data_IF_981524416828
#
_entry.id   IF_981524416828
#
_cell.length_a   1.000
_cell.length_b   1.000
_cell.length_c   1.000
_cell.angle_alpha   90.00
_cell.angle_beta   90.00
_cell.angle_gamma   90.00
#
_symmetry.space_group_name_H-M   'P 1'
#
loop_
_entity.id
_entity.type
_entity.pdbx_description
1 polymer ?
#
# COMPACT_ATOMS: atom_id res chain seq x y z
N UNK A 1 -19.99 -7.23 15.24
CA UNK A 1 -19.17 -7.29 16.06
C UNK A 1 -18.56 -7.91 17.55
N UNK A 2 -18.51 -9.42 16.77
CA UNK A 2 -17.78 -10.19 17.84
C UNK A 2 -16.29 -10.42 18.04
N UNK A 3 -16.17 -9.90 19.85
CA UNK A 3 -14.50 -10.09 19.42
C UNK A 3 -13.63 -11.44 18.88
N UNK A 4 -14.56 -12.72 20.03
CA UNK A 4 -13.68 -14.07 19.03
C UNK A 4 -13.76 -13.66 17.83
N UNK A 5 -14.89 -13.67 16.98
CA UNK A 5 -14.86 -13.60 15.26
C UNK A 5 -13.46 -12.77 14.94
N UNK A 6 -13.23 -11.53 15.32
CA UNK A 6 -12.17 -10.77 15.24
C UNK A 6 -10.94 -11.41 15.28
N UNK A 7 -10.86 -11.96 16.55
CA UNK A 7 -9.38 -12.68 16.65
C UNK A 7 -9.27 -14.51 15.72
N UNK A 8 -10.24 -14.71 15.16
CA UNK A 8 -10.79 -16.31 14.78
C UNK A 8 -9.97 -15.24 12.98
N UNK A 9 -10.54 -14.09 12.72
CA UNK A 9 -10.29 -13.68 11.16
C UNK A 9 -8.71 -13.23 11.44
N UNK A 10 -7.79 -13.24 12.19
CA UNK A 10 -6.76 -12.54 12.78
C UNK A 10 -5.71 -13.51 12.30
N UNK A 11 -6.43 -14.71 13.35
CA UNK A 11 -5.11 -16.07 12.71
C UNK A 11 -5.43 -16.54 11.65
N UNK A 12 -6.40 -16.55 11.11
CA UNK A 12 -6.57 -17.20 9.60
C UNK A 12 -5.87 -16.18 8.90
N UNK A 13 -5.92 -14.80 9.16
CA UNK A 13 -4.92 -14.02 8.06
C UNK A 13 -3.95 -13.62 8.34
N UNK A 14 -3.05 -14.59 9.61
CA UNK A 14 -1.78 -14.67 9.62
C UNK A 14 -1.42 -15.95 9.18
N UNK A 15 -2.06 -17.11 9.05
CA UNK A 15 -1.86 -18.03 8.58
C UNK A 15 -1.86 -18.04 7.21
N UNK A 16 -2.39 -17.26 6.31
CA UNK A 16 -2.67 -17.01 4.87
C UNK A 16 -1.15 -16.36 4.36
N UNK A 17 -1.12 -15.20 5.32
CA UNK A 17 -0.04 -14.40 4.81
C UNK A 17 1.27 -14.84 5.27
N UNK A 18 1.59 -16.13 5.79
CA UNK A 18 2.59 -16.16 6.01
C UNK A 18 3.09 -17.63 5.35
N UNK A 19 1.52 -17.90 4.60
CA UNK A 19 1.96 -19.27 4.23
C UNK A 19 2.48 -19.38 2.22
N UNK A 20 3.55 -19.95 2.11
CA UNK A 20 4.45 -20.14 1.10
C UNK A 20 3.46 -21.20 -0.16
N UNK A 21 3.14 -20.22 -1.04
CA UNK A 21 2.27 -20.65 -2.14
C UNK A 21 3.13 -22.16 -2.44
N UNK A 22 2.27 -22.72 -3.88
CA UNK A 22 2.46 -23.87 -4.52
C UNK A 22 1.72 -23.88 -5.80
N UNK A 23 1.96 -24.68 -6.83
CA UNK A 23 1.63 -25.29 -7.97
C UNK A 23 0.22 -25.58 -7.28
N UNK A 24 -1.09 -25.32 -7.97
CA UNK A 24 -2.39 -25.29 -7.14
C UNK A 24 -2.97 -25.26 -6.18
N UNK A 25 -1.94 -24.60 -5.24
CA UNK A 25 -2.55 -23.92 -4.02
C UNK A 25 -3.75 -22.99 -3.90
N UNK A 26 -5.11 -22.85 -3.56
CA UNK A 26 -5.63 -21.49 -3.96
C UNK A 26 -5.38 -20.21 -3.72
N UNK A 27 -5.68 -19.05 -3.80
CA UNK A 27 -5.19 -17.68 -3.42
C UNK A 27 -5.90 -17.77 -2.51
N UNK A 28 -6.80 -17.99 -2.20
CA UNK A 28 -7.44 -18.03 -0.32
C UNK A 28 -6.88 -18.42 0.64
N UNK A 29 -6.36 -19.91 0.34
CA UNK A 29 -5.04 -20.21 1.42
C UNK A 29 -3.61 -19.74 1.37
N UNK A 30 -3.07 -19.06 0.30
CA UNK A 30 -1.49 -18.74 0.62
C UNK A 30 -1.52 -17.12 -0.13
N UNK A 31 -1.17 -16.06 0.64
CA UNK A 31 -0.86 -15.13 -0.15
C UNK A 31 -0.01 -14.81 -1.20
N UNK A 32 0.96 -15.72 -1.76
CA UNK A 32 1.74 -16.20 -2.57
C UNK A 32 1.22 -16.21 -3.86
N UNK A 33 0.28 -17.09 -3.60
CA UNK A 33 -0.88 -18.00 -4.54
C UNK A 33 -1.75 -16.30 -5.25
N UNK A 34 -2.28 -15.83 -4.49
CA UNK A 34 -3.34 -14.95 -4.77
C UNK A 34 -2.64 -13.76 -5.36
N UNK A 35 -0.85 -13.81 -4.72
CA UNK A 35 0.03 -12.13 -5.59
C UNK A 35 -0.08 -12.88 -7.07
N UNK A 36 0.60 -14.25 -7.29
CA UNK A 36 0.89 -14.29 -8.97
C UNK A 36 -0.52 -14.64 -9.18
N UNK A 37 -1.45 -15.00 -9.40
CA UNK A 37 -2.78 -14.73 -9.56
C UNK A 37 -3.38 -13.21 -10.17
N UNK A 38 -2.78 -12.53 -9.20
CA UNK A 38 -3.91 -10.92 -9.31
C UNK A 38 -2.78 -10.38 -10.08
N UNK A 39 -1.39 -10.82 -10.60
CA UNK A 39 -1.03 -10.51 -12.11
C UNK A 39 -0.79 -11.51 -13.11
N UNK A 40 -1.67 -12.24 -12.75
CA UNK A 40 -1.75 -13.05 -14.40
C UNK A 40 -2.26 -12.41 -15.69
N UNK A 41 -3.03 -10.94 -15.48
CA UNK A 41 -3.61 -10.20 -16.56
C UNK A 41 -2.24 -9.79 -17.11
N UNK A 42 -1.44 -9.17 -16.65
CA UNK A 42 -0.22 -8.53 -17.05
C UNK A 42 0.78 -9.54 -17.84
N UNK A 43 0.38 -10.78 -17.83
CA UNK A 43 1.24 -11.61 -18.66
C UNK A 43 0.54 -11.16 -19.98
N UNK A 44 -0.81 -11.59 -19.88
CA UNK A 44 -1.42 -11.30 -21.44
C UNK A 44 -0.89 -9.50 -21.86
N UNK A 45 -0.62 -9.20 -21.02
CA UNK A 45 -0.98 -7.13 -21.41
C UNK A 45 0.27 -7.20 -22.48
N UNK A 46 0.12 -6.04 -23.53
CA UNK A 46 0.97 -5.89 -24.48
C UNK A 46 2.08 -4.43 -24.04
N UNK A 47 2.92 -3.86 -24.60
CA UNK A 47 3.74 -2.70 -24.04
C UNK A 47 3.21 -1.76 -23.57
N UNK A 48 1.45 -1.11 -24.79
CA UNK A 48 1.06 -0.15 -24.64
C UNK A 48 0.38 -0.19 -23.30
N UNK A 49 -0.20 -1.10 -23.16
CA UNK A 49 -1.17 -1.76 -21.84
C UNK A 49 -0.11 -1.34 -20.85
N UNK A 50 0.58 -1.83 -20.45
CA UNK A 50 1.63 -1.80 -19.45
C UNK A 50 2.17 -0.63 -18.98
N UNK A 51 2.56 0.40 -20.58
CA UNK A 51 2.56 2.19 -20.05
C UNK A 51 1.16 2.50 -18.94
N UNK A 52 0.25 2.18 -20.02
CA UNK A 52 -1.09 2.84 -19.24
C UNK A 52 -1.17 2.63 -17.59
N UNK A 53 -0.91 1.01 -17.00
CA UNK A 53 -0.90 0.54 -16.22
C UNK A 53 0.39 1.57 -15.33
N UNK A 54 1.09 1.90 -15.99
CA UNK A 54 2.54 2.63 -15.08
C UNK A 54 1.82 4.00 -15.11
N UNK A 55 1.27 4.47 -15.87
CA UNK A 55 0.28 6.60 -15.94
C UNK A 55 -0.55 6.17 -14.91
N UNK A 56 -1.75 5.02 -14.79
CA UNK A 56 -2.47 4.91 -13.46
C UNK A 56 -1.99 4.67 -12.37
N UNK A 57 -1.10 4.35 -12.16
CA UNK A 57 -0.44 3.52 -10.51
C UNK A 57 0.49 5.37 -10.59
N UNK A 58 0.26 6.20 -11.40
CA UNK A 58 0.41 7.82 -10.93
C UNK A 58 -0.27 8.62 -10.58
N UNK A 59 -1.66 7.89 -10.48
CA UNK A 59 -2.56 9.00 -9.58
C UNK A 59 -2.41 8.71 -7.73
N UNK A 60 -1.82 7.47 -7.52
CA UNK A 60 -1.58 7.43 -6.27
C UNK A 60 -0.83 8.67 -5.34
N UNK A 61 0.05 8.87 -6.26
CA UNK A 61 1.10 10.48 -6.30
C UNK A 61 0.38 11.68 -6.07
N UNK A 62 -0.26 11.73 -6.92
CA UNK A 62 -1.80 12.51 -6.28
C UNK A 62 -2.39 12.95 -5.11
N UNK A 63 -2.74 11.14 -4.97
CA UNK A 63 -3.23 11.36 -3.32
C UNK A 63 -2.60 11.55 -2.40
N UNK A 64 -0.94 10.81 -2.36
CA UNK A 64 0.31 11.01 -1.55
C UNK A 64 0.01 12.80 -1.33
N UNK A 65 0.24 13.81 -2.58
CA UNK A 65 -0.25 14.91 -2.02
C UNK A 65 -1.34 15.60 -1.92
N UNK A 66 -1.98 14.93 -1.80
CA UNK A 66 -3.73 15.56 -1.00
C UNK A 66 -3.74 15.61 -0.21
N UNK A 67 -3.06 14.14 0.16
CA UNK A 67 -2.92 13.95 2.24
C UNK A 67 -2.11 14.93 2.87
N UNK A 68 -1.20 14.62 2.27
CA UNK A 68 -0.17 15.76 2.85
C UNK A 68 -0.75 17.18 3.05
N UNK A 69 -1.29 17.51 1.51
CA UNK A 69 -2.00 19.15 1.73
C UNK A 69 -3.08 19.55 2.68
N UNK A 70 -4.25 17.89 2.89
CA UNK A 70 -5.61 18.06 3.30
C UNK A 70 -4.79 18.44 4.93
N UNK A 71 -4.28 17.43 5.30
CA UNK A 71 -3.46 17.10 6.91
C UNK A 71 -3.21 18.48 7.39
N UNK A 72 -2.25 19.87 6.92
CA UNK A 72 -2.14 20.92 7.93
C UNK A 72 -0.98 20.48 8.20
N UNK A 73 0.21 19.50 7.39
CA UNK A 73 1.21 19.85 7.92
C UNK A 73 2.16 20.31 8.45
N UNK A 74 1.71 21.70 8.03
CA UNK A 74 2.30 23.06 7.99
C UNK A 74 1.30 24.38 8.80
N UNK A 75 0.22 24.15 9.05
CA UNK A 75 -0.59 25.34 9.77
C UNK A 75 -0.27 25.95 11.23
N UNK A 76 0.90 25.47 11.99
CA UNK A 76 1.47 25.36 12.86
C UNK A 76 2.35 26.08 13.16
N UNK A 77 3.12 26.28 12.85
CA UNK A 77 4.23 27.38 12.27
C UNK A 77 4.07 28.70 11.49
N UNK A 78 5.16 29.69 11.42
CA UNK A 78 5.31 30.68 11.52
C UNK A 78 5.23 30.80 10.18
N UNK A 79 5.76 30.05 9.54
CA UNK A 79 6.40 29.42 7.88
C UNK A 79 5.66 28.57 6.89
N UNK A 80 4.75 28.46 6.96
CA UNK A 80 3.82 27.05 6.94
C UNK A 80 3.38 26.90 5.12
N UNK A 81 3.30 28.21 4.32
CA UNK A 81 2.99 28.08 3.26
C UNK A 81 4.14 27.29 2.68
N UNK A 82 5.16 27.96 2.53
CA UNK A 82 6.42 27.12 1.66
C UNK A 82 7.17 26.27 2.33
N UNK A 83 7.34 25.51 3.67
CA UNK A 83 7.18 24.00 4.14
C UNK A 83 6.69 22.91 3.12
N UNK A 84 5.75 23.49 2.90
CA UNK A 84 4.73 22.45 2.65
C UNK A 84 4.97 21.79 1.20
N UNK A 85 5.27 23.23 0.21
CA UNK A 85 5.90 22.47 -1.10
C UNK A 85 7.49 21.80 -0.81
N UNK A 86 8.37 22.17 0.26
CA UNK A 86 9.68 21.79 0.51
C UNK A 86 9.33 20.62 1.04
N UNK A 87 8.61 20.39 1.99
CA UNK A 87 8.54 18.95 2.28
C UNK A 87 7.72 17.82 1.31
N UNK A 88 7.09 18.30 0.15
CA UNK A 88 6.75 17.48 -0.73
C UNK A 88 7.92 17.35 -1.85
N UNK A 89 8.44 18.25 -1.97
CA UNK A 89 10.11 17.95 -2.86
C UNK A 89 10.91 17.09 -2.24
N UNK A 90 11.01 17.25 -1.20
CA UNK A 90 12.08 16.36 -0.03
C UNK A 90 11.67 14.78 0.19
N UNK A 91 10.08 14.77 -0.33
CA UNK A 91 9.33 13.40 0.00
C UNK A 91 9.63 12.78 -1.69
N UNK A 92 9.86 14.17 -2.65
CA UNK A 92 10.00 13.21 -4.41
C UNK A 92 11.52 13.01 -4.04
N UNK A 93 12.54 13.39 -3.46
CA UNK A 93 13.98 12.96 -3.36
C UNK A 93 14.08 11.91 -2.72
N UNK A 94 13.25 11.18 -1.77
CA UNK A 94 12.79 10.26 -1.11
C UNK A 94 12.68 8.91 -2.21
N UNK A 95 11.62 9.31 -3.40
CA UNK A 95 11.14 8.38 -4.32
C UNK A 95 12.20 8.78 -5.36
N UNK A 96 12.65 9.47 -5.66
CA UNK A 96 13.63 9.82 -7.12
C UNK A 96 15.23 9.30 -6.47
N UNK A 97 15.30 9.07 -5.51
CA UNK A 97 16.86 8.03 -4.94
C UNK A 97 16.78 6.32 -5.12
N UNK A 98 14.90 6.51 -4.44
CA UNK A 98 14.38 5.17 -4.57
C UNK A 98 14.29 4.55 -6.30
N UNK A 99 14.34 5.18 -7.08
CA UNK A 99 13.97 4.81 -8.31
C UNK A 99 15.52 5.08 -9.22
N UNK A 100 16.56 5.85 -8.73
CA UNK A 100 17.81 5.42 -9.02
C UNK A 100 18.71 4.35 -8.34
N UNK A 101 18.29 4.00 -6.62
CA UNK A 101 18.31 2.74 -6.36
C UNK A 101 18.16 1.36 -7.33
N UNK A 102 16.94 1.63 -7.74
CA UNK A 102 16.46 0.19 -8.32
C UNK A 102 16.83 0.52 -9.61
N UNK A 103 17.28 1.61 -10.26
CA UNK A 103 17.99 1.77 -11.83
C UNK A 103 19.19 1.01 -11.21
N UNK A 104 20.02 1.57 -10.48
CA UNK A 104 21.76 1.08 -10.34
C UNK A 104 21.68 -0.10 -10.03
N UNK A 105 21.11 -0.59 -9.40
CA UNK A 105 20.15 -2.24 -8.87
C UNK A 105 20.14 -2.95 -10.02
N UNK A 106 19.75 -2.82 -11.02
CA UNK A 106 19.23 -3.00 -12.14
C UNK A 106 20.54 -2.49 -13.25
N UNK A 107 21.22 -2.25 -13.39
CA UNK A 107 22.36 -2.11 -13.86
C UNK A 107 23.58 -2.81 -13.56
N UNK A 108 23.90 -2.70 -12.64
CA UNK A 108 24.43 -3.35 -11.45
C UNK A 108 24.58 -4.92 -11.58
N UNK A 109 23.27 -5.38 -11.39
CA UNK A 109 23.23 -7.32 -11.46
C UNK A 109 23.56 -7.66 -12.93
N UNK A 110 22.98 -6.80 -13.97
CA UNK A 110 23.30 -6.86 -15.26
C UNK A 110 25.07 -6.99 -15.57
N UNK A 111 25.80 -6.42 -15.04
CA UNK A 111 27.20 -5.74 -15.15
C UNK A 111 28.27 -6.96 -13.93
N UNK A 112 27.48 -6.92 -12.74
CA UNK A 112 27.86 -7.98 -11.48
C UNK A 112 27.69 -8.82 -11.32
N UNK A 113 26.57 -9.67 -11.98
CA UNK A 113 25.80 -10.92 -11.02
C UNK A 113 26.71 -12.16 -11.02
N UNK A 114 27.12 -12.39 -12.68
CA UNK A 114 27.70 -13.31 -13.06
C UNK A 114 28.82 -13.37 -12.24
N UNK A 115 30.06 -12.79 -12.11
CA UNK A 115 31.17 -12.29 -11.38
C UNK A 115 31.44 -12.25 -10.24
N UNK A 116 30.57 -11.25 -9.52
CA UNK A 116 31.05 -10.54 -7.77
C UNK A 116 29.86 -10.60 -7.52
N UNK A 117 29.22 -11.73 -6.61
CA UNK A 117 28.36 -11.92 -5.66
C UNK A 117 28.08 -11.27 -4.62
N UNK A 118 29.61 -11.01 -3.98
CA UNK A 118 29.89 -10.36 -2.82
C UNK A 118 30.09 -8.37 -2.56
N UNK A 119 29.97 -8.56 -4.12
CA UNK A 119 30.07 -7.07 -4.65
C UNK A 119 28.46 -6.46 -4.58
N UNK A 120 27.71 -7.44 -5.12
CA UNK A 120 26.35 -7.12 -5.69
C UNK A 120 25.78 -6.61 -3.85
N UNK A 121 26.49 -8.07 -2.95
CA UNK A 121 25.77 -8.28 -1.17
C UNK A 121 25.69 -6.43 -0.76
N UNK A 122 27.43 -6.15 -1.09
CA UNK A 122 27.91 -5.01 -0.69
C UNK A 122 26.89 -3.92 -1.07
N UNK A 123 27.27 -3.36 -2.73
CA UNK A 123 25.93 -2.45 -3.00
C UNK A 123 24.70 -2.59 -2.50
N UNK A 124 23.96 -3.65 -2.34
CA UNK A 124 23.16 -3.69 -1.59
C UNK A 124 22.89 -2.51 -0.32
N UNK A 125 23.42 -3.46 0.91
CA UNK A 125 23.97 -3.23 1.59
C UNK A 125 24.50 -1.80 2.25
N UNK A 126 25.48 -0.74 0.69
CA UNK A 126 25.46 0.31 1.26
C UNK A 126 24.23 1.29 0.45
N UNK A 127 23.57 1.33 -0.67
CA UNK A 127 21.97 1.46 -0.56
C UNK A 127 21.33 1.56 0.14
N UNK A 128 21.59 0.40 0.83
CA UNK A 128 20.24 0.29 2.43
C UNK A 128 20.92 1.76 3.57
N UNK A 129 21.78 1.27 3.66
CA UNK A 129 22.87 2.56 4.46
C UNK A 129 22.15 4.13 4.18
N UNK A 130 22.97 4.38 2.59
CA UNK A 130 21.99 5.71 2.03
C UNK A 130 21.03 6.18 2.37
N UNK A 131 20.17 4.90 1.93
CA UNK A 131 18.91 5.47 2.20
C UNK A 131 18.24 5.87 3.37
N UNK A 132 18.75 5.07 4.61
CA UNK A 132 18.36 5.08 5.75
C UNK A 132 18.99 6.71 6.57
N UNK A 133 20.01 6.86 6.24
CA UNK A 133 20.63 8.03 6.28
C UNK A 133 19.95 9.08 5.86
N UNK A 134 19.67 9.24 4.45
CA UNK A 134 18.88 9.70 3.62
C UNK A 134 17.24 10.55 5.03
N UNK A 135 17.01 9.13 5.54
CA UNK A 135 15.72 9.46 6.05
C UNK A 135 15.63 9.96 7.38
N UNK A 136 17.26 9.52 8.06
CA UNK A 136 17.22 9.71 9.55
C UNK A 136 17.64 11.37 8.93
N UNK A 137 18.20 11.96 7.86
CA UNK A 137 18.43 13.43 7.75
C UNK A 137 17.60 14.12 7.86
N UNK A 138 17.07 13.49 6.89
CA UNK A 138 15.06 14.20 6.61
C UNK A 138 14.16 14.21 8.06
N UNK A 139 14.23 13.52 8.96
CA UNK A 139 13.69 13.47 10.19
C UNK A 139 14.50 14.50 11.25
N UNK A 140 15.47 14.54 11.50
CA UNK A 140 16.32 15.77 12.08
C UNK A 140 16.31 17.23 11.81
N UNK A 141 15.93 17.60 10.36
CA UNK A 141 15.99 18.47 9.70
C UNK A 141 14.39 19.17 10.03
N UNK A 142 13.51 18.16 9.79
CA UNK A 142 12.02 18.30 9.73
C UNK A 142 11.53 18.77 11.18
N UNK A 143 11.88 18.12 12.73
CA UNK A 143 11.73 18.26 13.91
C UNK A 143 10.53 17.94 13.89
N UNK A 144 10.39 16.82 13.59
CA UNK A 144 8.69 16.56 13.67
C UNK A 144 7.94 15.85 14.91
N UNK A 145 6.79 16.47 14.82
CA UNK A 145 6.23 15.77 16.11
C UNK A 145 5.62 14.48 15.66
N UNK A 146 4.71 14.09 17.10
CA UNK A 146 3.92 12.19 16.92
C UNK A 146 3.07 12.44 16.10
N UNK A 147 2.33 13.93 15.84
CA UNK A 147 1.24 14.09 15.14
C UNK A 147 1.87 13.80 13.81
N UNK A 148 3.30 14.39 13.27
CA UNK A 148 3.61 14.61 11.71
C UNK A 148 4.17 12.96 10.79
N UNK A 149 4.23 11.99 12.45
CA UNK A 149 4.36 11.23 12.30
C UNK A 149 3.76 9.73 11.57
N UNK A 150 2.47 10.31 12.14
CA UNK A 150 1.63 9.37 11.53
C UNK A 150 0.80 10.25 10.30
N UNK A 151 0.88 11.26 9.80
CA UNK A 151 0.54 12.08 8.94
C UNK A 151 1.26 11.44 8.20
N UNK A 152 2.23 11.36 7.95
CA UNK A 152 3.39 11.10 7.06
C UNK A 152 3.46 9.97 6.85
N UNK A 153 2.95 8.47 7.60
CA UNK A 153 2.96 7.51 7.55
C UNK A 153 1.84 7.02 6.54
N UNK A 154 0.69 7.98 6.94
CA UNK A 154 -0.69 7.84 6.44
C UNK A 154 -0.24 8.50 4.83
N UNK A 155 0.50 9.50 4.59
CA UNK A 155 0.86 9.85 2.83
C UNK A 155 1.47 8.77 2.25
N UNK A 156 2.42 8.32 2.89
CA UNK A 156 3.07 7.00 2.05
C UNK A 156 2.76 5.67 2.06
N UNK A 157 1.20 5.00 2.86
CA UNK A 157 1.08 4.24 2.24
C UNK A 157 0.28 4.50 0.92
N UNK A 158 0.05 5.28 0.02
CA UNK A 158 -0.36 5.28 -1.48
C UNK A 158 1.14 5.42 -2.24
N UNK A 159 2.09 6.01 -1.66
CA UNK A 159 3.14 5.63 -2.29
C UNK A 159 3.56 4.50 -2.41
N UNK A 160 3.68 3.50 -1.31
CA UNK A 160 4.10 2.28 -1.14
C UNK A 160 3.17 1.46 -2.20
N UNK A 161 2.04 1.45 -2.31
CA UNK A 161 0.92 1.06 -3.28
C UNK A 161 1.44 1.30 -4.92
N UNK A 162 1.54 2.72 -5.25
CA UNK A 162 1.97 3.04 -6.56
C UNK A 162 3.75 2.49 -7.12
N UNK A 163 4.68 2.50 -6.05
CA UNK A 163 5.79 2.14 -6.38
C UNK A 163 5.79 0.34 -6.71
N UNK A 164 4.72 -0.39 -6.02
CA UNK A 164 4.60 -1.94 -5.60
C UNK A 164 3.64 -2.09 -7.74
N UNK A 165 2.58 -1.43 -7.73
CA UNK A 165 2.27 -1.26 -9.39
C UNK A 165 3.22 -0.77 -11.07
N UNK A 166 3.98 0.11 -10.17
CA UNK A 166 4.76 -0.10 -11.24
C UNK A 166 5.81 -0.91 -11.32
N UNK A 167 5.70 -1.67 -10.02
CA UNK A 167 7.38 -2.96 -10.46
C UNK A 167 6.47 -4.17 -11.09
N UNK A 168 5.12 -4.24 -10.85
CA UNK A 168 4.31 -5.29 -11.23
C UNK A 168 4.13 -5.19 -12.98
N UNK A 169 4.07 -4.03 -13.19
CA UNK A 169 4.14 -3.43 -14.40
C UNK A 169 5.32 -3.71 -15.59
N UNK A 170 6.47 -3.52 -14.90
CA UNK A 170 7.41 -3.67 -15.20
C UNK A 170 8.07 -4.93 -14.59
N UNK A 171 7.33 -5.97 -14.68
CA UNK A 171 7.57 -7.33 -14.48
C UNK A 171 8.76 -8.37 -14.88
N UNK A 172 8.28 -8.64 -16.53
CA UNK A 172 9.58 -8.93 -16.84
C UNK A 172 10.88 -8.24 -16.73
N UNK A 173 11.30 -6.81 -16.92
CA UNK A 173 12.62 -6.31 -16.66
C UNK A 173 12.70 -6.71 -15.27
N UNK A 174 12.05 -6.61 -14.14
CA UNK A 174 12.34 -6.68 -12.91
C UNK A 174 12.64 -8.37 -12.83
N UNK A 175 12.01 -9.72 -13.59
CA UNK A 175 12.45 -10.75 -13.60
C UNK A 175 13.55 -11.15 -14.39
N UNK A 176 13.67 -10.36 -15.63
CA UNK A 176 15.39 -10.31 -16.21
C UNK A 176 16.08 -10.13 -15.55
N UNK A 177 15.64 -9.06 -14.69
CA UNK A 177 16.72 -8.46 -12.99
C UNK A 177 16.86 -9.67 -12.09
N UNK A 178 16.15 -10.23 -11.94
CA UNK A 178 16.00 -11.46 -10.65
C UNK A 178 15.67 -10.47 -9.66
N UNK A 179 15.48 -9.02 -9.42
CA UNK A 179 14.51 -8.98 -8.67
C UNK A 179 13.42 -8.99 -7.84
N UNK A 180 12.64 -10.27 -8.40
CA UNK A 180 11.08 -10.18 -8.38
C UNK A 180 11.33 -10.47 -6.63
N UNK A 181 11.92 -11.46 -6.16
CA UNK A 181 12.06 -12.03 -5.21
C UNK A 181 11.90 -10.77 -3.89
N UNK A 182 12.90 -9.68 -4.37
CA UNK A 182 12.98 -8.83 -3.42
C UNK A 182 11.15 -7.37 -3.68
N UNK A 183 10.92 -7.54 -4.67
CA UNK A 183 9.69 -7.28 -4.79
C UNK A 183 8.60 -7.65 -4.29
N UNK A 184 8.56 -9.22 -3.87
CA UNK A 184 7.82 -10.30 -3.22
C UNK A 184 7.86 -9.64 -2.14
N UNK A 185 8.70 -9.65 -1.82
CA UNK A 185 9.07 -9.67 0.01
C UNK A 185 8.93 -8.26 0.26
N UNK A 186 9.16 -7.01 -0.52
CA UNK A 186 8.40 -5.75 -0.10
C UNK A 186 6.82 -5.79 -0.25
N UNK A 187 6.30 -6.48 -0.93
CA UNK A 187 5.03 -6.61 -1.30
C UNK A 187 4.79 -7.29 0.05
N UNK A 188 4.73 -8.13 0.58
CA UNK A 188 3.82 -8.69 1.24
C UNK A 188 4.41 -8.35 2.88
N UNK A 189 5.01 -7.39 3.11
CA UNK A 189 5.56 -6.33 3.93
C UNK A 189 4.78 -5.45 4.03
N UNK A 190 4.44 -5.05 2.92
CA UNK A 190 3.17 -3.36 2.51
C UNK A 190 1.88 -4.30 3.16
N UNK A 191 1.38 -5.53 2.70
CA UNK A 191 0.09 -6.11 2.90
C UNK A 191 -0.41 -6.31 4.40
N UNK A 192 1.45 -6.82 4.95
CA UNK A 192 1.34 -7.03 6.75
C UNK A 192 0.99 -5.70 7.22
N UNK A 193 1.63 -4.77 6.74
CA UNK A 193 1.59 -3.03 7.21
C UNK A 193 -0.42 -2.79 7.06
N UNK A 194 -0.64 -3.14 5.55
CA UNK A 194 -2.12 -2.93 5.50
C UNK A 194 -2.91 -3.45 6.66
N UNK A 195 -2.58 -4.60 6.74
CA UNK A 195 -3.73 -5.80 7.32
C UNK A 195 -3.41 -5.37 8.87
N UNK A 196 -2.23 -4.70 9.37
CA UNK A 196 -2.08 -4.03 11.10
C UNK A 196 -2.94 -2.75 11.26
N UNK A 197 -3.06 -2.24 10.18
CA UNK A 197 -3.87 -0.59 10.04
C UNK A 197 -5.66 -1.12 9.97
N UNK A 198 -6.07 -2.17 8.83
CA UNK A 198 -6.98 -2.49 9.60
C UNK A 198 -7.50 -3.59 10.82
N UNK A 199 -6.87 -4.28 10.89
CA UNK A 199 -7.42 -5.02 11.96
C UNK A 199 -7.02 -4.32 13.25
N UNK A 200 -5.90 -3.52 13.31
CA UNK A 200 -5.85 -2.68 14.96
C UNK A 200 -7.18 -1.76 15.28
N UNK A 201 -8.16 -0.89 14.59
CA UNK A 201 -8.88 -0.22 15.01
C UNK A 201 -10.20 -1.23 14.86
N UNK A 202 -10.47 -2.33 14.22
CA UNK A 202 -11.05 -3.18 13.95
C UNK A 202 -11.44 -3.94 15.30
N UNK A 203 -10.29 -4.12 15.74
CA UNK A 203 -9.88 -5.10 17.03
C UNK A 203 -10.30 -3.95 18.45
N UNK A 204 -10.02 -2.69 18.68
CA UNK A 204 -10.12 -2.37 19.27
C UNK A 204 -12.08 -1.98 19.34
N UNK A 205 -12.21 -1.79 18.45
CA UNK A 205 -13.53 -1.54 17.69
C UNK A 205 -14.57 -2.55 18.53
N UNK A 206 -13.83 -4.52 18.76
CA UNK A 206 -15.15 -5.01 18.57
C UNK A 206 -14.96 -5.15 20.26
N UNK A 207 -13.96 -4.91 21.03
CA UNK A 207 -13.20 -4.85 22.27
C UNK A 207 -14.53 -3.96 22.85
N UNK A 208 -15.17 -3.42 22.53
CA UNK A 208 -16.02 -1.98 22.71
C UNK A 208 -17.85 -3.31 22.90
N UNK A 209 -18.63 -3.35 23.80
CA UNK A 209 -19.81 -4.31 23.41
C UNK A 209 -20.50 -3.10 23.27
N UNK A 210 -20.35 -2.01 23.00
CA UNK A 210 -21.96 -0.98 22.56
C UNK A 210 -21.75 -1.17 20.85
N UNK A 211 -20.63 -1.75 20.14
CA UNK A 211 -20.28 -1.71 18.53
C UNK A 211 -21.36 -2.82 18.07
N UNK A 212 -21.58 -4.16 18.35
CA UNK A 212 -22.58 -4.91 18.27
C UNK A 212 -23.97 -4.28 18.17
N UNK A 213 -24.32 -3.49 19.47
CA UNK A 213 -25.83 -3.12 19.92
C UNK A 213 -25.82 -2.39 18.34
N UNK A 214 -24.77 -1.11 18.10
CA UNK A 214 -25.23 -0.29 17.13
C UNK A 214 -25.30 -0.80 15.87
N UNK A 215 -24.60 -1.44 15.33
CA UNK A 215 -24.57 -2.47 14.23
C UNK A 215 -26.04 -3.32 14.48
N UNK A 216 -26.64 -3.98 14.95
CA UNK A 216 -28.10 -4.52 15.15
C UNK A 216 -29.45 -3.82 15.22
N UNK A 217 -28.59 -2.34 15.86
CA UNK A 217 -29.83 -1.13 15.61
C UNK A 217 -29.92 -0.69 14.56
N UNK A 218 -28.48 -0.45 14.00
CA UNK A 218 -28.78 0.01 12.16
C UNK A 218 -29.07 -0.71 11.16
N UNK A 219 -28.51 -1.67 11.45
CA UNK A 219 -29.27 -3.10 10.22
C UNK A 219 -30.83 -3.28 10.64
N UNK A 220 -31.02 -3.41 11.99
CA UNK A 220 -32.87 -3.98 12.06
C UNK A 220 -33.42 -2.58 12.20
N UNK A 221 -32.89 -0.68 12.09
CA UNK A 221 -33.67 0.22 12.31
C UNK A 221 -34.74 0.04 11.49
N UNK A 222 -36.01 0.35 12.07
CA UNK A 222 -37.14 0.49 11.37
C UNK A 222 -37.55 1.21 10.12
N UNK A 223 -36.90 2.53 10.68
CA UNK A 223 -36.48 3.64 9.89
C UNK A 223 -35.43 3.35 8.31
N UNK A 224 -34.71 2.53 8.75
CA UNK A 224 -33.82 1.83 7.20
C UNK A 224 -34.82 0.50 6.48
N UNK A 225 -35.29 0.46 7.44
CA UNK A 225 -36.54 -1.00 6.46
C UNK A 225 -37.55 -0.48 5.57
N UNK A 226 -38.25 0.78 6.42
CA UNK A 226 -39.69 1.51 5.67
C UNK A 226 -38.36 2.20 4.32
N UNK A 227 -37.35 2.91 4.28
CA UNK A 227 -37.13 3.10 3.30
C UNK A 227 -37.03 2.70 2.03
N UNK A 228 -36.01 1.29 2.40
CA UNK A 228 -35.86 0.20 1.24
C UNK A 228 -37.38 -0.18 0.63
N UNK A 229 -38.33 -0.33 1.14
CA UNK A 229 -39.82 -0.73 0.86
C UNK A 229 -40.12 0.37 0.02
N UNK A 230 -40.09 1.50 0.09
CA UNK A 230 -40.30 2.91 -0.42
C UNK A 230 -39.78 2.93 -1.87
N UNK A 231 -38.76 2.54 -1.17
CA UNK A 231 -37.81 2.63 -2.65
C UNK A 231 -37.76 2.12 -3.76
N UNK A 232 -38.74 0.55 -3.24
CA UNK A 232 -39.20 -0.41 -4.25
C UNK A 232 -40.05 -0.58 -4.68
N UNK A 233 -41.63 -0.19 -4.14
CA UNK A 233 -42.93 0.76 -3.99
C UNK A 233 -42.74 2.19 -5.47
N UNK A 234 -41.40 2.85 -5.23
CA UNK A 234 -41.10 3.80 -6.00
C UNK A 234 -40.15 3.54 -7.44
N UNK A 235 -39.54 2.51 -7.45
CA UNK A 235 -38.94 1.84 -8.59
C UNK A 235 -40.23 0.96 -9.40
N UNK A 236 -41.10 0.30 -9.07
CA UNK A 236 -41.86 -0.26 -9.47
C UNK A 236 -42.90 0.82 -10.08
N UNK A 237 -42.61 1.68 -9.72
CA UNK A 237 -43.81 2.60 -10.86
C UNK A 237 -43.47 3.30 -12.01
N UNK A 238 -42.60 3.22 -12.72
CA UNK A 238 -42.26 3.36 -14.30
C UNK A 238 -42.66 2.40 -15.56
N UNK A 239 -43.79 2.61 -16.00
CA UNK A 239 -44.53 2.21 -17.05
C UNK A 239 -45.26 1.24 -17.38
N UNK A 240 -46.65 1.35 -17.28
CA UNK A 240 -47.33 0.93 -18.60
C UNK A 240 -48.19 2.15 -19.07
N UNK A 241 -48.08 3.46 -19.82
CA UNK A 241 -48.58 3.49 -20.73
C UNK A 241 -48.42 4.40 -21.59
#
# INVERSE_FOLDING_TARGET
FEWQKIVDDWDDWQKWIGSRGGIGVPANKSWESWWEEEQDHLKHTGILGRVWEIILSLRFFIYQYGIVYQLNLTKSSEAGEDLSIIVYGMSWLVIFALMIILKIVSLGRKKFSADFQLMFRLLKLVLFLAFTVTLVLMFLFLNLKVGDLLQSLLAYLPTGWALLQIAQACRPIVKGLGMWGSVKAIARGYEYLMGLVIFVPVGVLAWFPFVSEFQTRLLFNQAFSRGLQIQRILAGGKKQN
#
